data_IF_693205572790
#
_entry.id   IF_693205572790
#
_cell.length_a   1.000
_cell.length_b   1.000
_cell.length_c   1.000
_cell.angle_alpha   90.00
_cell.angle_beta   90.00
_cell.angle_gamma   90.00
#
_symmetry.space_group_name_H-M   'P 1'
#
loop_
_entity.id
_entity.type
_entity.pdbx_description
1 polymer ?
#
# COMPACT_ATOMS: atom_id res chain seq x y z
N UNK A 1 46.90 -13.89 -15.85
CA UNK A 1 46.73 -15.53 -16.50
C UNK A 1 45.59 -14.56 -17.05
N UNK A 2 45.11 -15.53 -18.16
CA UNK A 2 44.99 -14.99 -19.49
C UNK A 2 43.04 -16.11 -19.66
N UNK A 3 42.61 -15.37 -19.32
CA UNK A 3 40.98 -16.06 -19.34
C UNK A 3 40.88 -16.08 -21.03
N UNK A 4 41.05 -16.88 -21.68
CA UNK A 4 40.71 -17.05 -23.18
C UNK A 4 38.90 -16.85 -22.93
N UNK A 5 38.56 -15.72 -23.48
CA UNK A 5 36.98 -15.79 -24.22
C UNK A 5 36.86 -16.54 -25.31
N UNK A 6 36.65 -17.78 -25.08
CA UNK A 6 35.70 -18.02 -26.27
C UNK A 6 34.88 -17.34 -26.81
N UNK A 7 35.43 -17.58 -28.47
CA UNK A 7 34.66 -16.68 -29.18
C UNK A 7 33.15 -17.61 -28.93
N UNK A 8 32.21 -16.96 -28.93
CA UNK A 8 30.86 -17.03 -29.35
C UNK A 8 30.18 -17.71 -30.31
N UNK A 9 30.16 -18.64 -31.22
CA UNK A 9 30.04 -19.05 -32.16
C UNK A 9 28.45 -18.93 -32.26
N UNK A 10 28.21 -17.92 -33.48
CA UNK A 10 26.95 -17.59 -34.01
C UNK A 10 25.90 -18.91 -34.05
N UNK A 11 24.89 -18.88 -33.15
CA UNK A 11 24.19 -19.69 -32.99
C UNK A 11 22.90 -20.31 -34.15
N UNK A 12 23.52 -21.15 -34.82
CA UNK A 12 22.57 -21.42 -36.26
C UNK A 12 21.84 -22.95 -36.87
N UNK A 13 20.88 -22.80 -37.38
CA UNK A 13 20.20 -24.19 -37.68
C UNK A 13 20.02 -23.84 -39.26
N UNK A 14 20.41 -25.27 -39.79
CA UNK A 14 21.08 -25.42 -41.31
C UNK A 14 20.56 -26.93 -41.61
N UNK A 15 19.23 -26.98 -42.70
CA UNK A 15 18.27 -28.53 -43.06
C UNK A 15 19.38 -28.67 -44.33
N UNK A 16 20.28 -29.58 -44.63
CA UNK A 16 20.70 -30.25 -45.84
C UNK A 16 19.49 -30.90 -46.95
N UNK A 17 19.11 -31.03 -47.23
CA UNK A 17 17.58 -31.40 -47.88
C UNK A 17 18.65 -32.52 -49.19
N UNK A 18 19.57 -32.55 -49.64
CA UNK A 18 19.85 -33.66 -50.32
C UNK A 18 20.35 -34.73 -49.70
N UNK A 19 21.09 -34.84 -47.87
CA UNK A 19 21.44 -35.66 -47.28
C UNK A 19 19.87 -35.65 -46.18
N UNK A 20 18.91 -35.44 -46.29
CA UNK A 20 18.17 -35.05 -45.43
C UNK A 20 18.57 -35.11 -43.74
N UNK A 21 19.86 -34.12 -43.44
CA UNK A 21 20.25 -33.84 -42.48
C UNK A 21 20.30 -32.78 -41.88
N UNK A 22 19.39 -32.39 -40.62
CA UNK A 22 19.28 -31.11 -39.97
C UNK A 22 20.69 -31.17 -38.84
N UNK A 23 21.45 -29.83 -39.43
CA UNK A 23 22.71 -29.42 -38.27
C UNK A 23 22.70 -28.46 -37.65
N UNK A 24 22.74 -28.78 -36.53
CA UNK A 24 22.86 -28.08 -34.68
C UNK A 24 24.00 -27.25 -34.55
N UNK A 25 23.98 -26.05 -34.83
CA UNK A 25 25.76 -25.64 -34.36
C UNK A 25 25.47 -24.14 -33.96
N UNK A 26 26.85 -23.91 -32.92
CA UNK A 26 27.07 -23.09 -32.27
C UNK A 26 26.23 -22.86 -31.03
N UNK A 27 26.06 -21.44 -30.23
CA UNK A 27 25.27 -21.72 -28.86
C UNK A 27 23.78 -21.67 -29.15
N UNK A 28 23.03 -22.50 -28.10
CA UNK A 28 21.86 -22.77 -27.98
C UNK A 28 21.34 -21.84 -26.55
N UNK A 29 21.27 -20.96 -26.51
CA UNK A 29 21.87 -20.47 -24.94
C UNK A 29 20.57 -18.76 -24.94
N UNK A 30 20.34 -18.39 -23.75
CA UNK A 30 19.51 -17.52 -23.70
C UNK A 30 19.17 -16.31 -24.63
N UNK A 31 20.64 -15.52 -24.71
CA UNK A 31 20.52 -14.44 -25.92
C UNK A 31 20.36 -14.63 -27.42
N UNK A 32 20.64 -16.12 -27.78
CA UNK A 32 20.28 -16.18 -28.81
C UNK A 32 19.22 -16.85 -28.87
N UNK A 33 18.36 -17.10 -27.99
CA UNK A 33 16.57 -17.46 -28.31
C UNK A 33 15.73 -17.21 -29.34
N UNK A 34 15.49 -15.52 -29.72
CA UNK A 34 14.41 -14.71 -30.45
C UNK A 34 15.06 -15.21 -31.97
N UNK A 35 16.43 -15.08 -32.25
CA UNK A 35 17.01 -15.47 -33.74
C UNK A 35 17.09 -17.52 -33.85
N UNK A 36 16.91 -18.02 -33.05
CA UNK A 36 16.79 -19.43 -32.77
C UNK A 36 15.15 -20.04 -33.24
N UNK A 37 14.66 -19.22 -32.14
CA UNK A 37 13.14 -19.35 -32.27
C UNK A 37 12.43 -19.30 -33.82
N UNK A 38 12.75 -17.88 -34.41
CA UNK A 38 12.56 -17.76 -35.53
C UNK A 38 13.17 -18.22 -36.71
N UNK A 39 13.90 -19.70 -36.69
CA UNK A 39 14.16 -20.18 -37.54
C UNK A 39 13.62 -21.82 -36.98
N UNK A 40 13.42 -22.04 -36.33
CA UNK A 40 12.90 -23.15 -35.50
C UNK A 40 11.43 -23.43 -36.18
N UNK A 41 10.49 -22.21 -35.81
CA UNK A 41 9.50 -22.29 -36.15
C UNK A 41 9.12 -22.20 -38.15
N UNK A 42 10.67 -21.72 -38.89
CA UNK A 42 10.25 -22.11 -40.04
C UNK A 42 10.69 -23.19 -40.66
N UNK A 43 11.49 -24.20 -40.13
CA UNK A 43 11.51 -25.31 -40.41
C UNK A 43 10.99 -26.15 -39.64
N UNK A 44 10.28 -26.17 -38.56
CA UNK A 44 9.68 -27.18 -37.85
C UNK A 44 8.51 -27.79 -39.14
N UNK A 45 7.91 -26.76 -39.74
CA UNK A 45 6.83 -27.68 -41.20
C UNK A 45 7.60 -28.87 -42.20
N UNK A 46 9.12 -28.23 -42.40
CA UNK A 46 9.91 -29.10 -43.76
C UNK A 46 10.38 -30.13 -43.00
N UNK A 47 10.56 -30.72 -41.65
CA UNK A 47 11.31 -31.47 -41.18
C UNK A 47 10.45 -33.10 -40.88
N UNK A 48 11.10 -34.02 -41.66
CA UNK A 48 10.19 -35.51 -41.93
C UNK A 48 10.57 -36.43 -40.92
N UNK A 49 9.76 -37.09 -40.43
CA UNK A 49 10.04 -38.27 -39.69
C UNK A 49 11.29 -39.09 -39.54
N UNK A 50 12.02 -38.99 -41.00
CA UNK A 50 13.33 -39.55 -41.05
C UNK A 50 14.84 -39.12 -41.04
N UNK A 51 14.60 -37.72 -41.22
CA UNK A 51 15.62 -36.61 -40.29
C UNK A 51 16.80 -36.90 -39.79
N UNK A 52 18.16 -37.32 -40.51
CA UNK A 52 19.28 -37.61 -39.57
C UNK A 52 19.64 -35.99 -38.91
N UNK A 53 20.12 -35.90 -37.44
CA UNK A 53 20.44 -35.06 -36.47
C UNK A 53 21.62 -35.15 -36.41
N UNK A 54 22.33 -34.16 -37.13
CA UNK A 54 23.67 -34.02 -36.75
C UNK A 54 24.15 -32.55 -35.54
N UNK A 55 24.25 -32.93 -34.39
CA UNK A 55 25.04 -32.25 -33.38
C UNK A 55 26.38 -32.13 -32.86
N UNK A 56 27.12 -32.36 -33.86
CA UNK A 56 28.50 -32.54 -33.50
C UNK A 56 29.06 -31.12 -33.54
N UNK A 57 28.27 -30.24 -33.90
CA UNK A 57 29.05 -29.02 -33.91
C UNK A 57 28.10 -27.64 -33.06
N UNK A 58 27.21 -28.34 -31.79
CA UNK A 58 26.53 -27.51 -31.16
C UNK A 58 27.33 -27.32 -30.17
N UNK A 59 27.22 -25.85 -29.44
CA UNK A 59 27.87 -25.58 -28.93
C UNK A 59 27.70 -25.40 -27.52
N UNK A 60 27.61 -24.73 -26.62
CA UNK A 60 26.58 -24.28 -25.65
C UNK A 60 25.42 -24.60 -25.61
N UNK A 61 24.54 -24.64 -24.24
CA UNK A 61 23.16 -24.78 -23.99
C UNK A 61 22.78 -24.78 -22.87
N UNK A 62 21.64 -23.87 -22.98
CA UNK A 62 21.18 -23.66 -21.51
C UNK A 62 19.52 -24.50 -21.57
N UNK A 63 18.65 -24.01 -20.46
CA UNK A 63 17.47 -24.30 -20.29
C UNK A 63 16.16 -23.99 -21.52
N UNK A 64 16.68 -22.35 -22.05
CA UNK A 64 15.81 -21.81 -23.25
C UNK A 64 16.05 -22.86 -24.38
N UNK A 65 17.52 -22.79 -24.82
CA UNK A 65 17.82 -23.53 -25.99
C UNK A 65 17.80 -25.07 -26.00
N UNK A 66 17.51 -25.53 -25.15
CA UNK A 66 17.20 -26.94 -24.64
C UNK A 66 15.93 -27.12 -25.00
N UNK A 67 14.81 -26.29 -24.57
CA UNK A 67 13.11 -25.65 -24.41
C UNK A 67 12.89 -25.82 -26.22
N UNK A 68 13.33 -24.74 -26.76
CA UNK A 68 13.76 -24.93 -28.16
C UNK A 68 13.83 -25.97 -29.02
N UNK A 69 14.94 -26.92 -28.25
CA UNK A 69 15.53 -28.14 -29.41
C UNK A 69 14.11 -29.19 -29.33
N UNK A 70 13.45 -29.16 -27.90
CA UNK A 70 12.48 -29.85 -28.06
C UNK A 70 11.28 -29.94 -28.81
N UNK A 71 10.90 -28.62 -28.85
CA UNK A 71 10.33 -27.65 -29.98
C UNK A 71 9.94 -28.03 -31.37
N UNK A 72 11.43 -28.43 -32.20
CA UNK A 72 11.94 -28.92 -33.12
C UNK A 72 11.85 -30.13 -33.09
N UNK A 73 12.52 -31.11 -31.84
CA UNK A 73 12.42 -32.12 -32.67
C UNK A 73 11.45 -33.15 -31.82
N UNK A 74 10.97 -32.79 -31.04
CA UNK A 74 10.00 -33.76 -30.10
C UNK A 74 10.30 -34.43 -29.52
N UNK A 75 9.58 -34.96 -28.82
CA UNK A 75 10.11 -36.24 -27.56
C UNK A 75 10.74 -36.86 -27.86
N UNK A 76 10.83 -38.18 -28.67
CA UNK A 76 11.15 -39.09 -29.15
C UNK A 76 12.90 -39.33 -29.75
N UNK A 77 12.68 -37.95 -30.40
CA UNK A 77 14.35 -37.25 -30.80
C UNK A 77 14.98 -36.65 -29.80
N UNK A 78 14.22 -36.01 -29.15
CA UNK A 78 15.33 -35.07 -28.30
C UNK A 78 15.71 -36.01 -27.36
N UNK A 79 14.97 -36.98 -26.99
CA UNK A 79 14.81 -38.80 -25.81
C UNK A 79 16.74 -39.18 -26.43
N UNK A 80 16.37 -39.53 -27.95
CA UNK A 80 17.53 -39.65 -28.69
C UNK A 80 19.11 -39.54 -28.69
N UNK A 81 18.93 -38.11 -28.54
CA UNK A 81 20.20 -37.05 -28.38
C UNK A 81 20.31 -37.11 -27.10
N UNK A 82 19.46 -37.24 -26.31
CA UNK A 82 20.50 -37.57 -24.71
C UNK A 82 20.33 -38.54 -24.04
N UNK A 83 20.70 -40.10 -25.29
CA UNK A 83 20.88 -40.88 -25.02
C UNK A 83 22.63 -41.53 -24.49
N UNK A 84 23.16 -41.92 -24.44
CA UNK A 84 24.68 -42.87 -23.92
C UNK A 84 25.30 -42.78 -25.14
N UNK A 85 24.84 -43.24 -26.25
CA UNK A 85 25.39 -43.13 -27.92
C UNK A 85 25.58 -41.95 -28.48
N UNK A 86 25.01 -40.53 -28.09
CA UNK A 86 25.38 -39.69 -28.54
C UNK A 86 26.39 -38.92 -28.45
N UNK A 87 26.59 -38.08 -29.96
CA UNK A 87 28.07 -37.35 -29.89
C UNK A 87 27.96 -36.50 -28.77
N UNK A 88 27.06 -35.69 -27.78
CA UNK A 88 26.99 -34.87 -26.92
C UNK A 88 27.88 -34.81 -25.59
N UNK A 89 28.36 -34.19 -25.06
CA UNK A 89 29.47 -34.48 -23.57
C UNK A 89 28.17 -34.72 -22.93
N UNK A 90 27.94 -35.23 -21.70
CA UNK A 90 27.88 -35.87 -20.60
C UNK A 90 26.95 -34.76 -19.70
N UNK A 91 27.57 -33.37 -19.73
CA UNK A 91 27.04 -32.82 -18.91
C UNK A 91 25.42 -31.79 -19.65
N UNK A 92 25.80 -31.95 -21.06
CA UNK A 92 25.00 -31.38 -22.26
C UNK A 92 23.42 -32.60 -22.07
N UNK A 93 24.04 -33.78 -22.06
CA UNK A 93 22.94 -34.94 -22.16
C UNK A 93 21.94 -34.76 -20.83
N UNK A 94 22.26 -34.93 -19.64
CA UNK A 94 21.87 -34.18 -18.35
C UNK A 94 20.90 -33.09 -18.25
N UNK A 95 21.22 -32.11 -19.13
CA UNK A 95 20.37 -31.08 -19.39
C UNK A 95 19.30 -31.56 -19.52
N UNK A 96 19.58 -32.22 -21.35
CA UNK A 96 18.29 -32.77 -22.02
C UNK A 96 17.30 -33.35 -21.65
N UNK A 97 17.83 -34.30 -20.80
CA UNK A 97 17.09 -35.63 -19.89
C UNK A 97 16.21 -34.72 -18.84
N UNK A 98 17.09 -33.46 -18.21
CA UNK A 98 16.26 -33.29 -16.94
C UNK A 98 14.94 -32.01 -17.88
N UNK A 99 15.18 -31.41 -18.72
CA UNK A 99 14.24 -30.49 -19.51
C UNK A 99 13.14 -31.32 -20.41
N UNK A 100 13.48 -32.18 -20.58
CA UNK A 100 12.47 -33.43 -21.49
C UNK A 100 11.55 -33.77 -20.31
N UNK A 101 12.14 -34.70 -19.06
CA UNK A 101 11.45 -34.92 -18.30
C UNK A 101 10.54 -33.69 -17.53
N UNK A 102 10.95 -32.68 -17.35
CA UNK A 102 10.12 -31.28 -16.88
C UNK A 102 8.96 -31.59 -17.81
N UNK A 103 9.36 -31.02 -19.17
CA UNK A 103 7.84 -30.82 -20.02
C UNK A 103 7.49 -32.11 -20.19
N UNK A 104 7.68 -33.08 -19.85
CA UNK A 104 6.56 -34.21 -20.35
C UNK A 104 5.80 -34.44 -18.65
N UNK A 105 6.29 -33.72 -17.76
CA UNK A 105 5.43 -33.71 -16.18
C UNK A 105 4.61 -32.31 -16.10
N UNK A 106 5.19 -31.37 -16.76
CA UNK A 106 3.96 -30.31 -17.46
C UNK A 106 3.35 -30.02 -18.27
N UNK A 107 2.53 -31.18 -18.61
CA UNK A 107 0.96 -31.30 -19.38
C UNK A 107 1.24 -30.23 -20.49
N UNK A 108 0.17 -30.16 -21.40
CA UNK A 108 0.36 -29.02 -22.47
C UNK A 108 -0.11 -27.63 -21.94
N UNK A 109 0.92 -26.72 -22.19
CA UNK A 109 0.23 -25.59 -21.48
C UNK A 109 -1.05 -24.91 -22.03
N UNK A 110 -1.89 -24.42 -20.81
CA UNK A 110 -3.49 -24.49 -20.63
C UNK A 110 -3.71 -23.25 -22.23
N UNK A 111 -4.64 -23.96 -22.80
CA UNK A 111 -5.16 -23.15 -23.85
C UNK A 111 -4.35 -21.70 -23.99
N UNK A 112 -4.14 -20.77 -24.49
CA UNK A 112 -3.80 -19.04 -24.58
C UNK A 112 -5.41 -18.64 -24.95
N UNK A 113 -6.25 -18.56 -23.05
CA UNK A 113 -7.59 -17.96 -23.08
C UNK A 113 -7.36 -16.99 -24.60
N UNK A 114 -7.88 -16.46 -25.13
CA UNK A 114 -8.74 -15.61 -26.11
C UNK A 114 -9.05 -14.39 -25.09
N UNK A 115 -8.23 -13.13 -25.28
CA UNK A 115 -8.47 -12.10 -24.72
C UNK A 115 -9.60 -11.56 -25.01
N UNK A 116 -11.19 -11.69 -24.12
CA UNK A 116 -12.09 -10.99 -24.12
C UNK A 116 -12.20 -9.54 -23.47
N UNK A 117 -11.83 -8.17 -24.13
CA UNK A 117 -11.76 -7.10 -23.45
C UNK A 117 -12.67 -6.96 -22.31
N UNK A 118 -14.10 -7.04 -22.49
CA UNK A 118 -14.88 -7.06 -21.02
C UNK A 118 -15.09 -7.56 -20.38
N UNK A 119 -14.39 -9.11 -20.29
CA UNK A 119 -14.37 -10.36 -19.49
C UNK A 119 -13.27 -10.22 -18.48
N UNK A 120 -12.27 -9.62 -19.56
CA UNK A 120 -10.61 -9.27 -18.83
C UNK A 120 -11.01 -7.94 -17.56
N UNK A 121 -11.63 -6.97 -17.95
CA UNK A 121 -11.88 -5.68 -16.81
C UNK A 121 -13.07 -6.03 -16.17
N UNK A 122 -13.93 -6.96 -16.63
CA UNK A 122 -14.71 -7.55 -15.87
C UNK A 122 -13.71 -8.51 -14.59
N UNK A 123 -12.92 -9.40 -14.81
CA UNK A 123 -11.88 -10.32 -13.99
C UNK A 123 -11.17 -9.33 -12.76
N UNK A 124 -10.49 -8.01 -13.74
CA UNK A 124 -9.82 -6.82 -13.02
C UNK A 124 -10.31 -6.59 -12.13
N UNK A 125 -11.63 -6.27 -12.66
CA UNK A 125 -12.21 -5.32 -11.35
C UNK A 125 -13.27 -6.70 -10.38
N UNK A 126 -13.21 -7.71 -10.43
CA UNK A 126 -13.54 -8.98 -9.29
C UNK A 126 -11.84 -8.80 -8.66
N UNK A 127 -11.23 -8.92 -9.43
CA UNK A 127 -9.81 -9.05 -8.28
C UNK A 127 -9.33 -7.78 -7.61
N UNK A 128 -9.82 -6.78 -8.18
CA UNK A 128 -9.65 -5.56 -7.16
C UNK A 128 -10.79 -5.61 -6.13
N UNK A 129 -12.00 -6.17 -6.11
CA UNK A 129 -12.90 -6.40 -5.13
C UNK A 129 -12.38 -7.33 -4.32
N UNK A 130 -12.53 -8.12 -4.34
CA UNK A 130 -11.99 -9.71 -3.81
C UNK A 130 -10.31 -9.05 -2.92
N UNK A 131 -9.77 -8.47 -3.57
CA UNK A 131 -8.61 -7.91 -2.96
C UNK A 131 -8.72 -6.43 -1.78
N UNK A 132 -10.11 -5.84 -2.13
CA UNK A 132 -10.37 -4.87 -0.91
C UNK A 132 -11.33 -5.77 0.01
N UNK A 133 -11.97 -6.85 -0.14
CA UNK A 133 -12.69 -7.25 1.06
C UNK A 133 -11.77 -8.09 1.61
N UNK A 134 -10.53 -8.90 1.45
CA UNK A 134 -9.67 -9.37 1.77
C UNK A 134 -8.44 -8.56 2.97
N UNK A 135 -8.43 -7.11 2.98
CA UNK A 135 -7.71 -6.46 3.29
C UNK A 135 -8.93 -5.58 4.11
N UNK A 136 -9.66 -5.30 3.94
CA UNK A 136 -11.06 -5.14 4.74
C UNK A 136 -11.28 -6.21 6.30
N UNK A 137 -11.26 -7.36 6.11
CA UNK A 137 -11.62 -8.29 6.90
C UNK A 137 -9.76 -8.80 7.51
N UNK A 138 -9.18 -8.75 6.79
CA UNK A 138 -7.33 -8.18 7.71
C UNK A 138 -7.71 -7.11 8.74
N UNK A 139 -8.01 -6.23 7.74
CA UNK A 139 -8.29 -5.30 9.14
C UNK A 139 -9.28 -5.27 10.11
N UNK A 140 -10.11 -5.98 9.83
CA UNK A 140 -10.96 -5.74 11.48
C UNK A 140 -10.72 -6.88 12.11
N UNK A 141 -10.20 -8.10 11.42
CA UNK A 141 -9.17 -9.15 12.37
C UNK A 141 -8.17 -8.42 13.47
N UNK A 142 -7.77 -7.10 12.79
CA UNK A 142 -6.50 -6.65 13.69
C UNK A 142 -6.82 -5.90 14.58
N UNK A 143 -8.25 -5.21 14.17
CA UNK A 143 -9.09 -4.57 15.07
C UNK A 143 -9.61 -5.44 16.59
N UNK A 144 -9.89 -6.63 16.02
CA UNK A 144 -10.29 -7.70 17.18
C UNK A 144 -9.35 -7.90 18.31
N UNK A 145 -8.08 -8.24 17.58
CA UNK A 145 -6.73 -8.40 18.20
C UNK A 145 -6.32 -7.05 19.12
N UNK A 146 -6.42 -5.98 18.85
CA UNK A 146 -6.19 -5.06 19.74
C UNK A 146 -7.23 -4.64 20.71
N UNK A 147 -8.53 -4.63 20.40
CA UNK A 147 -9.51 -4.48 21.20
C UNK A 147 -9.36 -5.75 22.15
N UNK A 148 -9.26 -6.97 22.14
CA UNK A 148 -9.01 -8.19 22.67
C UNK A 148 -8.43 -7.92 23.84
N UNK A 149 -6.64 -7.15 23.51
CA UNK A 149 -6.05 -6.79 24.09
C UNK A 149 -5.79 -5.88 25.34
N UNK A 150 -6.41 -4.62 24.65
CA UNK A 150 -6.78 -3.73 25.09
C UNK A 150 -7.88 -3.88 26.56
N UNK A 151 -8.64 -4.72 26.18
CA UNK A 151 -9.65 -4.94 27.59
C UNK A 151 -8.72 -5.93 28.06
N UNK A 152 -7.91 -6.66 27.86
CA UNK A 152 -7.35 -7.81 29.08
C UNK A 152 -6.27 -6.26 29.96
N UNK A 153 -5.62 -5.57 29.59
CA UNK A 153 -4.57 -4.71 29.81
C UNK A 153 -5.87 -3.94 30.68
N UNK A 154 -6.69 -3.78 30.69
CA UNK A 154 -7.49 -2.44 31.38
C UNK A 154 -7.91 -2.90 32.60
N UNK A 155 -7.65 -4.32 33.01
CA UNK A 155 -8.44 -5.43 34.07
C UNK A 155 -6.71 -5.68 34.66
N UNK A 156 -5.47 -5.16 34.01
CA UNK A 156 -4.16 -5.51 34.44
C UNK A 156 -3.43 -4.00 34.55
N UNK A 157 -3.86 -3.39 36.00
CA UNK A 157 -3.03 -1.81 35.97
C UNK A 157 -1.57 -1.63 36.19
N UNK A 158 -1.07 -3.21 36.79
CA UNK A 158 -0.11 -3.35 36.58
C UNK A 158 0.97 -3.13 35.81
N UNK A 159 0.68 -3.57 34.13
CA UNK A 159 1.14 -3.74 33.29
C UNK A 159 0.82 -2.41 32.61
N UNK A 160 0.62 -1.27 32.70
CA UNK A 160 0.10 -0.27 32.34
C UNK A 160 1.84 0.28 31.62
N UNK A 161 2.29 0.35 30.88
CA UNK A 161 3.70 1.25 30.43
C UNK A 161 3.21 2.65 30.38
N UNK A 162 3.14 3.34 31.39
CA UNK A 162 2.72 4.87 31.75
C UNK A 162 3.88 6.02 31.23
N UNK A 163 5.16 5.32 30.95
CA UNK A 163 5.95 5.87 30.48
C UNK A 163 6.23 6.13 28.99
N UNK A 164 5.22 5.13 28.09
CA UNK A 164 5.50 4.72 26.62
C UNK A 164 4.38 5.08 26.41
N UNK A 165 3.20 5.49 26.79
CA UNK A 165 1.98 6.01 26.64
C UNK A 165 2.02 7.68 26.79
N UNK A 166 2.83 8.02 27.82
CA UNK A 166 3.45 9.42 28.08
C UNK A 166 4.19 9.96 27.16
N UNK A 167 5.11 9.36 27.01
CA UNK A 167 6.05 9.17 25.83
C UNK A 167 5.43 9.33 24.01
N UNK A 168 4.66 9.15 24.07
CA UNK A 168 3.84 8.88 22.60
C UNK A 168 2.87 9.98 22.94
N UNK A 169 2.37 10.27 23.37
CA UNK A 169 1.55 11.31 23.66
C UNK A 169 2.34 12.80 23.62
N UNK A 170 3.47 12.86 24.10
CA UNK A 170 4.55 13.60 23.97
C UNK A 170 4.41 14.45 22.26
N UNK A 171 5.43 12.83 21.58
CA UNK A 171 5.29 12.87 20.19
C UNK A 171 4.10 13.65 19.29
N UNK A 172 2.70 12.63 19.14
CA UNK A 172 1.87 12.69 18.30
C UNK A 172 0.66 14.37 18.79
N UNK A 173 0.80 14.26 20.17
CA UNK A 173 0.10 15.84 20.39
C UNK A 173 0.85 16.97 20.77
N UNK A 174 1.57 16.98 21.75
CA UNK A 174 2.24 18.41 22.29
C UNK A 174 2.94 19.01 20.93
N UNK A 175 3.92 18.09 20.19
CA UNK A 175 4.43 18.69 19.67
C UNK A 175 3.87 19.17 18.28
N UNK A 176 2.40 18.52 17.82
CA UNK A 176 1.53 18.81 16.54
C UNK A 176 0.83 20.11 17.07
N UNK A 177 0.65 20.41 18.57
CA UNK A 177 0.05 22.24 18.42
C UNK A 177 0.86 22.98 17.44
N UNK A 178 1.49 23.46 17.49
CA UNK A 178 1.81 24.56 17.08
C UNK A 178 1.62 24.72 15.38
N UNK A 179 1.26 23.49 14.53
CA UNK A 179 1.14 23.54 13.40
C UNK A 179 -0.29 23.21 13.40
N UNK A 180 -0.97 22.97 14.19
CA UNK A 180 -2.53 22.63 14.43
C UNK A 180 -3.10 24.16 14.59
N UNK A 181 -2.71 24.67 15.33
CA UNK A 181 -3.12 26.26 16.06
C UNK A 181 -2.75 27.14 14.34
N UNK A 182 -1.75 27.39 13.99
CA UNK A 182 -1.65 27.45 12.74
C UNK A 182 -2.21 27.24 11.43
N UNK A 183 -2.80 26.16 11.02
CA UNK A 183 -3.59 25.87 10.44
C UNK A 183 -5.08 26.29 10.17
N UNK A 184 -5.59 25.59 11.51
CA UNK A 184 -6.77 26.02 11.94
C UNK A 184 -7.10 27.83 12.19
N UNK A 185 -6.25 28.70 12.17
CA UNK A 185 -6.17 29.75 12.81
C UNK A 185 -6.22 30.21 11.47
N UNK A 186 -5.43 30.12 9.81
CA UNK A 186 -5.24 30.44 9.05
C UNK A 186 -6.83 29.93 8.05
N UNK A 187 -7.32 28.67 8.37
CA UNK A 187 -8.74 28.74 7.78
C UNK A 187 -9.43 29.15 8.09
N UNK A 188 -10.08 29.35 9.40
CA UNK A 188 -11.05 30.11 9.81
C UNK A 188 -10.96 31.46 9.57
N UNK A 189 -9.47 32.07 9.67
CA UNK A 189 -9.91 33.65 8.93
C UNK A 189 -10.12 33.29 7.24
N UNK A 190 -9.44 32.51 6.57
CA UNK A 190 -10.42 32.21 4.95
C UNK A 190 -11.48 32.01 4.90
N UNK A 191 -12.03 31.48 5.93
CA UNK A 191 -13.42 31.32 5.76
C UNK A 191 -14.51 32.24 6.07
N UNK A 192 -14.07 33.19 7.56
CA UNK A 192 -14.22 33.90 7.31
C UNK A 192 -14.33 34.94 6.60
N UNK A 193 -13.27 35.57 6.01
CA UNK A 193 -13.22 36.66 4.90
C UNK A 193 -13.86 36.05 3.41
N UNK A 194 -13.86 34.78 2.95
CA UNK A 194 -15.11 34.83 2.24
C UNK A 194 -16.25 34.84 2.40
N UNK A 195 -16.85 34.39 3.83
CA UNK A 195 -18.35 34.40 4.14
C UNK A 195 -18.31 36.02 4.25
N UNK A 196 -17.46 36.86 5.11
CA UNK A 196 -17.75 38.40 4.99
C UNK A 196 -17.89 38.69 3.23
N UNK A 197 -17.03 38.32 2.42
CA UNK A 197 -17.30 39.13 0.87
C UNK A 197 -18.65 38.39 0.51
N UNK A 198 -19.09 37.05 0.41
CA UNK A 198 -20.43 36.73 0.34
C UNK A 198 -21.64 37.58 0.76
N UNK A 199 -21.27 37.48 1.86
CA UNK A 199 -22.46 38.02 2.46
C UNK A 199 -22.98 39.47 2.82
N UNK A 200 -21.77 40.53 2.70
CA UNK A 200 -22.05 41.56 1.81
C UNK A 200 -22.87 41.93 0.90
N UNK A 201 -22.89 41.21 0.00
CA UNK A 201 -23.78 41.58 -1.07
C UNK A 201 -25.13 41.50 -0.85
N UNK A 202 -25.71 40.80 0.71
CA UNK A 202 -26.91 40.17 0.84
C UNK A 202 -27.28 40.95 2.07
N UNK A 203 -26.09 41.97 2.49
CA UNK A 203 -26.72 42.66 3.62
C UNK A 203 -26.57 42.31 5.00
N UNK A 204 -26.42 40.59 5.06
CA UNK A 204 -26.66 39.88 5.94
C UNK A 204 -24.71 39.15 6.50
N UNK A 205 -23.54 39.67 7.08
CA UNK A 205 -22.55 40.11 7.38
C UNK A 205 -22.28 39.53 8.86
N UNK A 206 -23.31 39.48 9.28
CA UNK A 206 -23.43 39.07 10.81
C UNK A 206 -23.39 37.25 10.89
N UNK A 207 -24.16 37.36 9.57
CA UNK A 207 -24.44 35.69 9.58
C UNK A 207 -22.81 35.06 9.53
N UNK A 208 -21.98 35.99 8.86
CA UNK A 208 -20.62 35.24 8.92
C UNK A 208 -19.67 34.44 10.21
N UNK A 209 -20.31 35.31 11.08
CA UNK A 209 -20.20 34.69 12.82
C UNK A 209 -20.37 33.48 12.99
N UNK A 210 -21.60 33.10 12.59
CA UNK A 210 -22.22 32.05 12.63
C UNK A 210 -21.77 30.87 11.75
N UNK A 211 -21.80 31.31 10.29
CA UNK A 211 -21.26 30.52 9.45
C UNK A 211 -19.49 29.67 10.26
N UNK A 212 -18.75 30.58 10.67
CA UNK A 212 -17.47 30.32 11.37
C UNK A 212 -17.92 29.47 12.33
N UNK A 213 -18.76 29.88 13.47
CA UNK A 213 -18.75 29.30 14.66
C UNK A 213 -19.30 27.72 14.27
N UNK A 214 -19.91 27.56 13.50
CA UNK A 214 -20.89 26.24 13.48
C UNK A 214 -19.71 25.34 12.73
N UNK A 215 -19.27 25.95 11.28
CA UNK A 215 -18.36 24.87 10.73
C UNK A 215 -16.93 24.35 11.45
N UNK A 216 -16.34 25.33 12.69
CA UNK A 216 -15.39 24.79 13.11
C UNK A 216 -16.01 23.87 14.72
N UNK A 217 -17.00 24.38 14.81
CA UNK A 217 -17.23 23.55 16.43
C UNK A 217 -17.74 22.69 15.71
N UNK A 218 -18.36 21.91 14.51
CA UNK A 218 -18.93 20.67 14.33
C UNK A 218 -18.28 19.88 13.25
N UNK A 219 -17.68 20.84 12.14
CA UNK A 219 -16.86 19.76 11.35
C UNK A 219 -15.43 20.08 11.21
N UNK A 220 -15.16 21.59 11.06
CA UNK A 220 -13.69 21.72 10.58
C UNK A 220 -12.53 21.44 11.87
N UNK A 221 -12.79 21.30 12.92
CA UNK A 221 -12.23 21.34 14.16
C UNK A 221 -11.61 20.52 14.30
N UNK A 222 -12.34 19.04 14.29
CA UNK A 222 -11.54 17.84 13.79
C UNK A 222 -11.66 17.40 12.80
N UNK A 223 -11.89 17.32 11.74
CA UNK A 223 -11.53 16.69 10.46
C UNK A 223 -10.21 17.40 10.26
N UNK A 224 -9.90 19.22 9.98
CA UNK A 224 -8.43 19.25 10.25
C UNK A 224 -7.73 18.72 10.93
N UNK A 225 -7.90 18.76 12.18
CA UNK A 225 -6.58 17.94 13.21
C UNK A 225 -6.86 16.44 12.62
N UNK A 226 -7.91 15.81 12.55
CA UNK A 226 -7.52 14.17 12.32
C UNK A 226 -6.43 14.45 11.04
N UNK A 227 -6.65 14.71 9.95
CA UNK A 227 -5.78 14.84 8.71
C UNK A 227 -4.93 15.16 8.78
N UNK A 228 -4.53 16.09 10.03
CA UNK A 228 -2.85 16.60 10.03
C UNK A 228 -2.63 15.35 10.91
N UNK A 229 -3.14 14.73 11.76
CA UNK A 229 -2.69 13.75 13.23
C UNK A 229 -2.27 12.67 11.28
N UNK A 230 -3.32 12.28 10.78
CA UNK A 230 -3.16 11.26 9.85
C UNK A 230 -1.92 11.27 8.72
N UNK A 231 -1.24 12.43 8.23
CA UNK A 231 -0.41 12.65 8.05
C UNK A 231 0.73 12.51 8.37
N UNK A 232 0.88 12.75 9.63
CA UNK A 232 1.71 13.03 10.40
C UNK A 232 2.09 11.62 11.62
N UNK A 233 1.50 11.52 11.75
CA UNK A 233 1.00 10.51 13.10
C UNK A 233 1.49 8.43 12.53
N UNK A 234 0.20 8.47 11.81
CA UNK A 234 -0.02 7.20 11.34
C UNK A 234 1.30 6.92 10.05
N UNK A 235 1.48 7.70 9.56
CA UNK A 235 3.17 7.71 8.82
C UNK A 235 4.49 7.00 9.45
N UNK A 236 4.66 8.11 10.54
CA UNK A 236 5.45 7.92 11.54
C UNK A 236 5.46 6.06 12.52
N UNK A 237 3.91 6.34 12.61
CA UNK A 237 3.72 4.50 13.34
C UNK A 237 4.36 4.09 12.05
N UNK A 238 3.68 3.75 10.84
CA UNK A 238 4.24 2.95 9.94
C UNK A 238 5.66 2.82 9.71
N UNK A 239 6.49 3.69 9.61
CA UNK A 239 7.75 3.74 10.06
C UNK A 239 8.19 3.37 10.71
N UNK A 240 8.18 3.30 12.33
CA UNK A 240 8.87 2.71 13.19
C UNK A 240 8.43 1.08 13.39
N UNK A 241 7.29 1.19 12.98
CA UNK A 241 6.59 -0.35 13.32
C UNK A 241 7.17 -1.00 12.21
N UNK A 242 7.15 -0.37 11.22
CA UNK A 242 7.89 -0.97 10.06
C UNK A 242 9.74 -1.34 9.91
N UNK A 243 10.35 -0.40 10.58
CA UNK A 243 11.70 -0.33 10.54
C UNK A 243 11.75 -1.73 11.62
N UNK A 244 11.29 -2.06 12.81
CA UNK A 244 11.94 -3.06 13.68
C UNK A 244 11.15 -3.93 13.21
N UNK A 245 9.91 -4.40 11.95
CA UNK A 245 10.13 -5.97 11.61
C UNK A 245 10.92 -5.93 10.64
N UNK A 246 11.48 -4.66 9.78
CA UNK A 246 12.52 -4.91 8.86
C UNK A 246 13.82 -5.61 9.35
N UNK A 247 14.29 -4.84 10.50
CA UNK A 247 15.26 -5.30 11.42
C UNK A 247 14.84 -6.68 12.33
N UNK A 248 13.98 -7.57 11.89
CA UNK A 248 13.60 -8.89 13.17
C UNK A 248 13.58 -8.17 14.63
N UNK A 249 13.25 -7.18 14.99
CA UNK A 249 13.06 -6.34 16.53
C UNK A 249 12.01 -7.19 16.86
N UNK A 250 10.90 -7.18 15.92
CA UNK A 250 9.10 -7.56 16.33
C UNK A 250 9.33 -9.33 16.77
N UNK A 251 10.47 -9.90 15.83
CA UNK A 251 10.69 -11.35 15.72
C UNK A 251 11.13 -11.78 17.49
N UNK A 252 12.54 -10.91 17.21
CA UNK A 252 12.90 -10.99 18.91
C UNK A 252 12.20 -10.61 19.83
N UNK A 253 11.33 -9.90 19.81
CA UNK A 253 10.16 -9.78 21.12
C UNK A 253 9.11 -10.75 21.67
N UNK A 254 9.02 -11.52 19.98
CA UNK A 254 7.99 -12.58 20.38
C UNK A 254 8.91 -14.04 20.97
N UNK A 255 10.00 -14.26 20.46
CA UNK A 255 10.72 -14.73 21.24
C UNK A 255 11.06 -14.76 22.93
N UNK A 256 11.00 -13.60 23.26
CA UNK A 256 11.21 -13.44 24.68
C UNK A 256 9.97 -13.34 25.08
N UNK A 257 8.66 -14.13 24.56
CA UNK A 257 7.69 -14.40 24.97
C UNK A 257 6.80 -13.19 25.10
N UNK A 258 7.38 -11.62 25.10
CA UNK A 258 6.23 -10.54 24.88
C UNK A 258 5.52 -10.28 23.49
N UNK A 259 4.23 -9.97 24.25
CA UNK A 259 3.13 -9.60 23.09
C UNK A 259 3.44 -8.18 22.42
N UNK A 260 3.59 -7.94 20.76
CA UNK A 260 3.72 -6.82 20.22
C UNK A 260 3.13 -5.70 20.31
N UNK A 261 1.67 -6.49 20.24
CA UNK A 261 0.39 -5.20 20.06
C UNK A 261 0.14 -5.08 21.51
N UNK A 262 0.39 -5.34 22.86
CA UNK A 262 0.53 -5.15 24.14
C UNK A 262 1.30 -3.88 24.29
N UNK A 263 3.03 -4.34 23.42
CA UNK A 263 4.18 -3.08 23.66
C UNK A 263 4.09 -2.09 22.67
N UNK A 264 3.35 -1.96 21.92
CA UNK A 264 3.86 -1.14 20.62
C UNK A 264 2.58 -0.60 20.15
N UNK A 265 1.57 -1.03 20.07
CA UNK A 265 -0.04 -0.84 19.46
C UNK A 265 -0.46 0.21 20.21
N UNK A 266 -0.73 -0.71 21.78
CA UNK A 266 -1.67 -0.23 22.88
C UNK A 266 -1.44 1.00 23.26
N UNK A 267 -0.21 1.30 23.65
CA UNK A 267 0.16 2.72 24.30
C UNK A 267 0.44 4.06 23.06
N UNK A 268 0.40 3.64 21.37
CA UNK A 268 -0.18 4.12 20.48
C UNK A 268 -1.75 4.92 20.41
N UNK A 269 -2.36 4.05 20.49
CA UNK A 269 -3.62 4.00 20.66
C UNK A 269 -4.11 4.98 21.66
N UNK A 270 -3.84 4.54 22.65
CA UNK A 270 -4.08 5.16 23.79
C UNK A 270 -3.94 6.29 23.47
N UNK A 271 -2.73 6.88 23.50
CA UNK A 271 -2.03 8.11 23.61
C UNK A 271 -2.56 9.28 22.29
N UNK A 272 -3.01 8.81 20.79
CA UNK A 272 -3.79 9.34 20.26
C UNK A 272 -5.64 9.60 20.78
N UNK A 273 -5.87 8.28 21.23
CA UNK A 273 -7.03 8.46 22.12
C UNK A 273 -7.53 9.86 23.39
N UNK A 274 -6.42 10.33 23.66
CA UNK A 274 -6.53 11.14 24.64
C UNK A 274 -6.17 12.66 23.66
N UNK A 275 -5.07 12.40 22.78
CA UNK A 275 -4.37 13.59 21.92
C UNK A 275 -4.91 14.15 21.36
N UNK A 276 -6.07 13.33 20.22
CA UNK A 276 -6.86 14.17 19.21
C UNK A 276 -7.69 14.97 19.14
N UNK A 277 -8.65 14.29 21.19
CA UNK A 277 -9.38 15.34 21.35
C UNK A 277 -9.11 17.25 21.70
N UNK A 278 -7.51 16.38 22.70
CA UNK A 278 -6.94 17.73 23.25
C UNK A 278 -6.59 18.35 21.52
N UNK A 279 -6.25 18.09 20.48
CA UNK A 279 -5.70 18.75 19.18
C UNK A 279 -6.73 19.24 18.40
N UNK A 280 -8.05 19.12 18.99
CA UNK A 280 -9.49 19.48 18.09
C UNK A 280 -10.12 20.12 18.75
N UNK A 281 -9.93 20.34 20.51
CA UNK A 281 -10.54 21.23 21.16
C UNK A 281 -9.56 22.79 20.86
N UNK A 282 -7.83 22.80 20.60
CA UNK A 282 -6.96 23.17 20.33
C UNK A 282 -7.40 23.97 18.61
N UNK A 283 -8.14 23.25 18.10
CA UNK A 283 -8.17 23.55 17.02
C UNK A 283 -9.28 24.16 16.47
N UNK A 284 -10.70 24.25 16.92
CA UNK A 284 -11.43 24.82 17.34
C UNK A 284 -10.85 26.43 17.27
N UNK A 285 -10.65 26.05 18.63
CA UNK A 285 -10.44 27.81 19.39
C UNK A 285 -9.50 28.27 18.56
N UNK A 286 -8.52 27.52 17.93
CA UNK A 286 -7.72 28.66 16.90
C UNK A 286 -8.67 28.90 15.78
N UNK A 287 -9.40 28.13 15.04
CA UNK A 287 -9.99 28.80 14.00
C UNK A 287 -11.09 29.48 13.94
N UNK A 288 -11.72 29.51 15.34
CA UNK A 288 -12.70 30.91 16.19
C UNK A 288 -12.21 32.07 16.10
N UNK A 289 -10.74 32.28 16.67
CA UNK A 289 -9.74 32.93 16.77
C UNK A 289 -9.16 33.54 15.42
N UNK A 290 -9.17 32.73 14.58
CA UNK A 290 -8.78 33.19 13.26
C UNK A 290 -10.16 34.01 12.39
N UNK A 291 -11.15 33.55 12.19
CA UNK A 291 -12.47 33.79 12.06
C UNK A 291 -12.35 35.40 12.68
N UNK A 292 -12.62 35.61 14.21
CA UNK A 292 -12.44 36.78 15.13
C UNK A 292 -11.79 37.71 14.65
N UNK A 293 -10.53 37.54 14.47
CA UNK A 293 -9.57 38.22 13.77
C UNK A 293 -10.04 39.19 12.45
N UNK A 294 -10.47 38.22 11.64
CA UNK A 294 -11.21 39.14 10.28
C UNK A 294 -12.64 39.56 10.11
N UNK A 295 -13.07 38.93 11.43
CA UNK A 295 -14.58 39.52 11.71
C UNK A 295 -14.62 41.06 11.87
N UNK A 296 -12.89 40.96 13.03
CA UNK A 296 -13.11 42.54 13.62
C UNK A 296 -12.17 43.33 12.46
N UNK A 297 -11.29 42.96 11.73
CA UNK A 297 -10.59 43.87 10.48
C UNK A 297 -11.57 44.08 9.48
N UNK A 298 -12.08 43.23 9.02
CA UNK A 298 -13.03 43.42 7.81
C UNK A 298 -14.62 43.71 7.59
N UNK A 299 -15.55 43.66 9.08
CA UNK A 299 -17.01 44.05 9.07
C UNK A 299 -17.33 44.64 10.48
N UNK A 300 -15.98 45.25 11.06
CA UNK A 300 -16.22 45.86 12.34
C UNK A 300 -16.43 45.68 13.89
N UNK A 301 -16.94 44.15 13.34
CA UNK A 301 -17.58 43.36 14.66
C UNK A 301 -16.48 42.90 15.49
N UNK A 302 -16.58 43.84 16.93
CA UNK A 302 -15.93 43.83 18.01
C UNK A 302 -15.85 42.31 18.65
N UNK A 303 -14.52 41.61 19.20
CA UNK A 303 -14.08 40.44 19.54
C UNK A 303 -15.28 40.16 20.67
N UNK A 304 -15.89 41.07 21.54
CA UNK A 304 -16.99 40.32 22.62
C UNK A 304 -18.24 40.41 21.75
N UNK A 305 -18.43 41.09 20.61
CA UNK A 305 -19.73 40.44 20.09
C UNK A 305 -19.70 39.51 19.21
N UNK A 306 -18.84 39.48 18.39
CA UNK A 306 -18.40 37.95 18.09
C UNK A 306 -18.12 36.83 19.04
N UNK A 307 -18.03 36.62 20.21
CA UNK A 307 -18.55 35.63 21.59
C UNK A 307 -19.81 35.89 21.76
N UNK A 308 -19.90 36.79 21.57
CA UNK A 308 -21.81 36.76 22.53
C UNK A 308 -22.53 35.95 20.95
N UNK A 309 -22.63 36.41 19.75
CA UNK A 309 -23.56 35.98 18.64
C UNK A 309 -23.02 34.31 18.51
N UNK A 310 -21.60 33.84 18.84
CA UNK A 310 -21.73 32.48 19.05
C UNK A 310 -22.49 32.02 20.18
N UNK A 311 -22.13 32.27 21.55
CA UNK A 311 -23.02 31.84 22.98
C UNK A 311 -24.52 31.81 22.31
N UNK A 312 -24.98 32.92 21.97
CA UNK A 312 -26.92 32.80 21.68
C UNK A 312 -27.13 32.21 20.90
N UNK A 313 -26.12 32.42 19.59
CA UNK A 313 -26.84 31.20 18.05
C UNK A 313 -26.41 30.00 17.88
N UNK A 314 -25.25 29.71 19.05
CA UNK A 314 -24.73 27.93 18.37
C UNK A 314 -24.84 27.86 19.38
N UNK A 315 -26.04 26.17 19.36
CA UNK A 315 -26.27 25.66 21.21
C UNK A 315 -24.30 24.61 21.08
N UNK A 316 -24.76 24.68 22.73
CA UNK A 316 -23.02 23.75 22.93
C UNK A 316 -23.25 22.58 22.13
N UNK A 317 -24.21 21.96 21.58
CA UNK A 317 -24.41 20.59 20.96
C UNK A 317 -23.44 20.09 19.99
N UNK A 318 -23.20 21.15 19.28
CA UNK A 318 -22.43 21.16 17.88
C UNK A 318 -20.99 21.02 18.17
N UNK A 319 -20.66 21.79 19.35
CA UNK A 319 -19.25 20.92 19.81
C UNK A 319 -19.19 19.85 20.39
N UNK A 320 -20.23 19.60 21.12
CA UNK A 320 -20.53 18.22 21.70
C UNK A 320 -20.25 16.91 20.84
N UNK A 321 -21.15 17.09 19.28
CA UNK A 321 -21.37 16.16 17.91
C UNK A 321 -19.44 16.79 17.26
N UNK A 322 -18.84 17.87 17.58
CA UNK A 322 -17.35 17.95 16.90
C UNK A 322 -16.88 17.10 17.46
N UNK A 323 -16.73 16.89 18.97
CA UNK A 323 -15.84 16.42 19.90
C UNK A 323 -15.56 15.00 19.82
N UNK A 324 -17.13 14.56 19.31
CA UNK A 324 -17.68 13.38 20.13
C UNK A 324 -16.84 12.13 18.81
N UNK A 325 -16.77 12.60 17.59
CA UNK A 325 -15.95 11.85 16.48
C UNK A 325 -14.44 12.12 16.52
N UNK A 326 -13.70 12.64 17.27
CA UNK A 326 -12.05 12.83 17.74
C UNK A 326 -12.14 11.45 18.35
N UNK A 327 -12.52 10.71 19.31
CA UNK A 327 -12.21 9.83 20.02
C UNK A 327 -11.79 8.80 18.30
N UNK A 328 -13.45 8.50 17.88
CA UNK A 328 -13.16 7.06 16.82
C UNK A 328 -12.07 7.58 15.77
N UNK A 329 -11.92 9.01 15.19
CA UNK A 329 -10.79 8.86 13.95
C UNK A 329 -9.55 8.62 15.11
N UNK A 330 -8.78 9.13 16.31
CA UNK A 330 -8.11 8.51 16.56
C UNK A 330 -7.86 7.34 16.79
N UNK A 331 -8.67 6.33 17.47
CA UNK A 331 -8.61 4.81 17.04
C UNK A 331 -8.49 4.61 16.08
N UNK A 332 -8.86 4.78 15.22
CA UNK A 332 -8.78 3.88 13.27
C UNK A 332 -7.35 4.73 12.92
N UNK A 333 -7.10 6.16 13.00
CA UNK A 333 -5.87 6.48 12.60
C UNK A 333 -4.26 5.59 13.33
N UNK A 334 -4.49 5.47 14.52
CA UNK A 334 -3.95 4.74 15.21
C UNK A 334 -3.82 3.21 14.73
N UNK A 335 -4.51 2.70 14.48
CA UNK A 335 -5.02 0.81 14.02
C UNK A 335 -4.08 1.07 12.54
N UNK A 336 -4.73 2.41 12.18
CA UNK A 336 -4.07 1.96 10.51
C UNK A 336 -2.51 2.20 10.54
N UNK A 337 -1.99 3.05 10.85
CA UNK A 337 -0.92 3.42 10.87
C UNK A 337 0.13 2.27 11.60
N UNK A 338 -0.26 1.33 12.78
CA UNK A 338 0.47 0.45 12.91
C UNK A 338 -0.20 -0.71 12.35
N UNK A 339 -1.00 -1.15 11.94
CA UNK A 339 -1.18 -2.59 11.15
C UNK A 339 -0.45 -2.70 10.04
N UNK A 340 -0.13 -0.94 9.14
CA UNK A 340 0.65 -0.83 7.95
C UNK A 340 1.88 -1.02 7.99
N UNK A 341 2.36 -0.64 9.48
CA UNK A 341 4.21 -0.92 9.80
C UNK A 341 4.32 -2.70 10.13
N UNK A 342 2.88 -3.48 10.42
CA UNK A 342 2.92 -4.63 10.33
C UNK A 342 3.05 -5.22 9.24
N UNK A 343 2.79 -4.86 8.37
CA UNK A 343 2.79 -5.71 6.92
C UNK A 343 3.90 -5.49 6.22
N UNK A 344 5.39 -4.76 6.76
CA UNK A 344 6.46 -4.61 5.73
C UNK A 344 7.07 -5.90 5.99
N UNK A 345 7.70 -6.00 4.83
CA UNK A 345 8.40 -6.92 3.85
C UNK A 345 9.95 -6.38 3.81
N UNK A 346 10.71 -6.67 4.86
CA UNK A 346 12.01 -6.77 5.24
C UNK A 346 12.76 -5.75 3.94
N UNK A 347 12.29 -4.75 3.78
CA UNK A 347 13.12 -3.74 2.80
C UNK A 347 12.58 -2.36 2.76
N UNK A 348 13.95 -1.25 3.22
CA UNK A 348 13.23 -0.35 3.23
C UNK A 348 12.39 0.44 1.61
N UNK A 349 12.43 -0.19 1.03
CA UNK A 349 11.66 0.40 0.02
C UNK A 349 10.17 -0.57 0.26
N UNK A 350 9.98 -1.22 0.87
CA UNK A 350 8.70 -1.52 1.58
C UNK A 350 7.86 -0.60 2.98
N UNK A 351 8.94 -0.29 3.48
CA UNK A 351 8.66 0.56 4.76
C UNK A 351 8.19 1.69 3.90
N UNK A 352 8.79 2.17 3.14
CA UNK A 352 8.30 3.22 2.23
C UNK A 352 6.68 3.77 1.88
N UNK A 353 6.84 2.47 1.02
CA UNK A 353 5.15 1.95 0.53
C UNK A 353 4.33 2.05 1.45
N UNK A 354 4.43 1.09 2.80
CA UNK A 354 3.48 1.21 3.75
C UNK A 354 3.18 2.52 4.16
N UNK A 355 4.52 3.28 4.90
CA UNK A 355 3.99 4.64 5.49
C UNK A 355 3.17 5.51 4.30
N UNK A 356 3.50 5.54 3.34
CA UNK A 356 2.61 6.13 2.07
C UNK A 356 1.10 5.84 2.29
N UNK A 357 1.06 4.75 2.12
CA UNK A 357 -0.38 3.78 2.27
C UNK A 357 -1.17 4.07 3.63
N UNK A 358 -0.50 3.98 5.14
CA UNK A 358 -0.75 4.28 6.37
C UNK A 358 -1.43 5.83 5.91
N UNK A 359 -0.83 6.66 5.10
CA UNK A 359 -1.21 8.31 5.40
C UNK A 359 -2.50 7.82 3.99
N UNK A 360 -2.54 7.32 3.03
CA UNK A 360 -3.88 7.38 2.27
C UNK A 360 -4.58 6.73 2.78
N UNK A 361 -4.82 5.69 3.47
CA UNK A 361 -5.81 5.03 4.13
C UNK A 361 -6.52 5.53 5.65
N UNK A 362 -5.76 6.48 6.29
CA UNK A 362 -6.08 7.26 7.64
C UNK A 362 -6.82 8.32 6.58
N UNK A 363 -6.61 9.22 5.74
CA UNK A 363 -7.38 10.55 5.51
C UNK A 363 -8.40 10.08 4.51
N UNK A 364 -8.40 8.81 4.14
CA UNK A 364 -9.57 8.84 3.37
C UNK A 364 -10.77 7.58 4.75
N UNK A 365 -10.70 7.27 5.76
CA UNK A 365 -10.92 6.62 6.57
C UNK A 365 -11.82 8.13 7.19
N UNK A 366 -10.90 9.21 7.47
CA UNK A 366 -11.27 9.76 8.60
C UNK A 366 -12.56 10.93 7.49
N UNK A 367 -12.53 11.16 6.25
CA UNK A 367 -13.08 11.76 5.68
C UNK A 367 -14.55 10.69 5.48
N UNK A 368 -14.51 9.71 5.05
CA UNK A 368 -15.67 8.83 5.08
C UNK A 368 -16.43 8.53 6.47
N UNK A 369 -15.70 8.59 7.84
CA UNK A 369 -16.25 8.53 8.76
C UNK A 369 -16.77 9.81 9.06
N UNK A 370 -16.11 10.72 9.06
CA UNK A 370 -16.75 12.30 9.27
C UNK A 370 -17.92 12.37 8.08
N UNK A 371 -18.03 11.91 6.73
CA UNK A 371 -19.31 12.55 6.30
C UNK A 371 -20.32 11.16 6.16
N UNK A 372 -20.12 10.35 7.25
CA UNK A 372 -21.11 9.46 7.74
C UNK A 372 -22.10 9.81 8.86
N UNK A 373 -20.81 10.62 9.97
CA UNK A 373 -21.30 10.91 11.20
C UNK A 373 -21.76 12.00 11.01
N UNK A 374 -21.70 13.14 9.69
CA UNK A 374 -22.69 14.42 9.97
C UNK A 374 -23.73 14.17 9.06
N UNK A 375 -24.05 13.06 7.88
CA UNK A 375 -25.23 12.47 7.69
C UNK A 375 -26.19 11.93 8.75
N UNK A 376 -25.57 11.13 9.51
CA UNK A 376 -26.23 10.79 10.79
C UNK A 376 -26.56 11.61 12.06
N UNK A 377 -25.98 12.58 12.35
CA UNK A 377 -26.27 13.70 12.91
C UNK A 377 -26.90 14.17 12.13
N UNK A 378 -27.33 14.64 10.45
CA UNK A 378 -28.26 15.38 10.53
C UNK A 378 -29.94 14.80 10.65
N UNK A 379 -29.61 12.98 10.28
CA UNK A 379 -30.90 12.55 10.08
C UNK A 379 -31.54 12.40 11.91
N UNK A 380 -31.28 12.86 12.56
CA UNK A 380 -30.99 12.51 14.60
C UNK A 380 -31.55 14.39 14.59
N UNK A 381 -32.21 14.98 13.29
CA UNK A 381 -31.90 16.60 13.92
C UNK A 381 -31.24 17.33 15.36
N UNK A 382 -29.88 16.54 14.87
CA UNK A 382 -28.67 17.41 15.98
C UNK A 382 -28.39 18.25 15.29
#
# INVERSE_FOLDING_TARGET
>A
MSEKRAASQTAGLSYARESDTLHLQGDWTLPHFAALEAEVRRLQTDLGDATRIDAGALGAIDTAGASLLHQLLGDARLAALAAEDSPLPPERRALLQVVAQALQTTGEPPPRRKRVPVIDTLAALGELMAGGWSHAVSFMGFIGLVLEQSIRILFRPWRWRITSWVAHLDQTTFRAVPIVVLMNFMVGAVVAFLGATILRDFGATIYTVNLVGFAFLREFGVLLAAILVAGRTASAFAAQIGSMRANEEIDAIRAQGLNPMELLVIPRVLALLVGLPILTFIAMLSGLAGGMLVCALVLDIAPRQFMAIIQESIPALHFYLGMSKAPVMAVLIAMIGCAEGFKVQGSAQSVGQHTTMAVVQSIFTVILIDAVAALFFMEMDW
#
